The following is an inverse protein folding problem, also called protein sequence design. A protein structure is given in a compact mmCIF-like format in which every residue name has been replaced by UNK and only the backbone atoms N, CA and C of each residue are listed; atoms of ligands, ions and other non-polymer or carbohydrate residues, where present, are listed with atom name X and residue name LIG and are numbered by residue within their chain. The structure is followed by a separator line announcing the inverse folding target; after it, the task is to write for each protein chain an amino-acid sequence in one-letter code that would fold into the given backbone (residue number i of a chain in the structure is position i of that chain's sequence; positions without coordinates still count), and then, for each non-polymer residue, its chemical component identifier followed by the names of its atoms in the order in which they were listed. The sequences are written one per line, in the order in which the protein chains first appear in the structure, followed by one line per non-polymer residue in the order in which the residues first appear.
data_IF_469972390695
#
_entry.id   IF_469972390695
#
_cell.length_a   1.000
_cell.length_b   1.000
_cell.length_c   1.000
_cell.angle_alpha   90.00
_cell.angle_beta   90.00
_cell.angle_gamma   90.00
#
_symmetry.space_group_name_H-M   'P 1'
#
loop_
_entity.id
_entity.type
_entity.pdbx_description
1 polymer ?
#
# COMPACT_ATOMS: atom_id res chain seq x y z
N UNK A 1 15.58 -40.31 41.97
CA UNK A 1 16.34 -40.68 40.52
C UNK A 1 15.15 -41.17 39.41
N UNK A 2 14.79 -40.50 39.20
CA UNK A 2 13.52 -41.15 38.11
C UNK A 2 13.47 -39.67 37.07
N UNK A 3 13.54 -40.72 35.89
CA UNK A 3 14.43 -40.53 34.33
C UNK A 3 12.45 -40.46 33.59
N UNK A 4 12.38 -39.03 33.23
CA UNK A 4 11.41 -39.08 32.23
C UNK A 4 12.10 -38.57 30.73
N UNK A 5 12.00 -39.76 30.17
CA UNK A 5 12.14 -39.45 28.73
C UNK A 5 11.09 -38.95 27.55
N UNK A 6 11.12 -37.94 26.94
CA UNK A 6 10.43 -37.00 26.26
C UNK A 6 10.62 -37.40 24.95
N UNK A 7 9.61 -38.01 24.32
CA UNK A 7 9.46 -38.33 22.87
C UNK A 7 9.00 -36.87 22.20
N UNK A 8 9.80 -36.28 21.25
CA UNK A 8 9.54 -35.59 20.33
C UNK A 8 9.03 -35.69 19.15
N UNK A 9 8.04 -36.23 18.33
CA UNK A 9 7.34 -36.50 17.67
C UNK A 9 7.33 -34.89 16.50
N UNK A 10 8.81 -34.71 15.40
CA UNK A 10 8.73 -33.95 14.54
C UNK A 10 7.98 -34.04 13.96
N UNK A 11 6.81 -32.66 13.83
CA UNK A 11 5.96 -32.44 12.45
C UNK A 11 6.71 -32.02 11.55
N UNK A 12 6.35 -32.77 10.48
CA UNK A 12 7.37 -32.09 8.64
C UNK A 12 6.38 -31.03 8.07
N UNK A 13 6.24 -30.05 8.40
CA UNK A 13 5.52 -29.26 7.31
C UNK A 13 6.39 -28.89 5.82
N UNK A 14 6.22 -29.64 5.09
CA UNK A 14 7.11 -29.59 3.91
C UNK A 14 5.38 -29.94 2.71
N UNK A 15 5.11 -29.08 2.38
CA UNK A 15 4.71 -29.03 1.20
C UNK A 15 2.84 -28.00 0.88
N UNK A 16 2.72 -26.83 0.92
CA UNK A 16 2.18 -26.50 -0.13
C UNK A 16 2.56 -25.02 -0.45
N UNK A 17 2.64 -25.79 -1.87
CA UNK A 17 3.20 -25.34 -2.83
C UNK A 17 1.46 -24.17 -3.71
N UNK A 18 1.72 -23.21 -3.47
CA UNK A 18 0.21 -22.22 -3.84
C UNK A 18 1.45 -21.40 -5.04
N UNK A 19 0.43 -22.32 -6.48
CA UNK A 19 1.09 -21.56 -7.58
C UNK A 19 0.28 -20.62 -8.08
N UNK A 20 1.11 -19.61 -8.58
CA UNK A 20 -0.26 -18.50 -8.67
C UNK A 20 0.21 -18.20 -10.12
N UNK A 21 -0.98 -18.93 -10.69
CA UNK A 21 -1.02 -18.77 -12.43
C UNK A 21 -1.89 -19.90 -13.31
N UNK A 22 -2.89 -19.33 -13.05
CA UNK A 22 -4.34 -20.27 -12.98
C UNK A 22 -5.58 -20.03 -13.50
N UNK A 23 -5.54 -18.83 -14.29
CA UNK A 23 -6.51 -17.58 -14.66
C UNK A 23 -6.80 -16.92 -16.17
N UNK A 24 -6.19 -17.15 -16.95
CA UNK A 24 -5.89 -17.15 -18.63
C UNK A 24 -5.71 -17.70 -19.46
N UNK A 25 -5.91 -18.95 -18.78
CA UNK A 25 -6.54 -20.13 -20.18
C UNK A 25 -7.97 -20.45 -20.78
N UNK A 26 -8.78 -19.92 -20.80
CA UNK A 26 -10.67 -20.39 -21.20
C UNK A 26 -11.39 -19.92 -21.96
N UNK A 27 -10.31 -19.06 -22.64
CA UNK A 27 -11.17 -18.40 -24.11
C UNK A 27 -9.89 -18.83 -25.19
N UNK A 28 -10.40 -19.91 -25.98
CA UNK A 28 -9.81 -20.41 -27.06
C UNK A 28 -9.89 -21.94 -27.61
N UNK A 29 -11.08 -22.24 -27.78
CA UNK A 29 -11.80 -23.30 -28.27
C UNK A 29 -13.16 -23.79 -28.91
N UNK A 30 -12.95 -22.90 -29.51
CA UNK A 30 -13.95 -22.98 -30.89
C UNK A 30 -13.37 -24.52 -31.45
N UNK A 31 -13.67 -25.45 -31.18
CA UNK A 31 -13.80 -26.78 -31.75
C UNK A 31 -14.79 -26.41 -33.50
N UNK A 32 -14.29 -25.94 -34.75
CA UNK A 32 -15.16 -26.27 -35.43
C UNK A 32 -15.60 -27.98 -35.57
N UNK A 33 -16.21 -28.34 -35.37
CA UNK A 33 -16.70 -29.59 -35.70
C UNK A 33 -17.12 -29.71 -37.47
N UNK A 34 -16.13 -29.93 -38.40
CA UNK A 34 -16.40 -30.47 -39.38
C UNK A 34 -17.46 -31.44 -40.00
N UNK A 35 -18.35 -31.02 -40.03
CA UNK A 35 -19.00 -32.57 -40.45
C UNK A 35 -18.40 -32.51 -41.86
N UNK A 36 -18.02 -33.67 -41.99
CA UNK A 36 -17.86 -34.39 -43.84
C UNK A 36 -19.17 -34.66 -43.86
N UNK A 37 -19.67 -34.43 -45.50
CA UNK A 37 -21.02 -34.74 -46.33
C UNK A 37 -20.52 -36.00 -46.60
N UNK A 38 -21.23 -37.14 -46.56
CA UNK A 38 -21.03 -38.13 -47.20
C UNK A 38 -22.28 -38.31 -48.03
N UNK A 39 -22.27 -38.42 -49.19
CA UNK A 39 -23.34 -39.10 -50.32
C UNK A 39 -24.41 -38.30 -50.68
N UNK A 40 -24.29 -37.88 -52.21
CA UNK A 40 -25.24 -37.90 -53.27
C UNK A 40 -27.06 -38.11 -53.09
N UNK A 41 -27.46 -36.70 -53.15
CA UNK A 41 -28.56 -36.76 -54.42
C UNK A 41 -29.02 -35.16 -54.50
N UNK A 42 -28.97 -34.91 -55.81
CA UNK A 42 -29.35 -33.55 -56.56
C UNK A 42 -30.57 -33.44 -56.52
N UNK A 43 -30.98 -32.34 -56.00
CA UNK A 43 -32.17 -31.70 -56.16
C UNK A 43 -32.13 -30.23 -56.23
N UNK A 44 -31.85 -29.22 -57.19
CA UNK A 44 -30.89 -27.86 -57.18
C UNK A 44 -32.75 -27.15 -56.97
N UNK A 45 -32.55 -26.78 -55.85
CA UNK A 45 -33.85 -25.80 -55.29
C UNK A 45 -33.80 -24.42 -55.70
N UNK A 46 -33.86 -23.49 -57.20
CA UNK A 46 -33.25 -22.17 -56.87
C UNK A 46 -34.22 -21.95 -56.14
N UNK A 47 -33.73 -21.13 -54.78
CA UNK A 47 -33.87 -19.81 -53.56
C UNK A 47 -33.57 -18.99 -54.75
N UNK A 48 -34.72 -17.84 -55.31
CA UNK A 48 -34.97 -16.50 -55.47
C UNK A 48 -34.25 -15.85 -54.66
N UNK A 49 -33.08 -15.45 -54.40
CA UNK A 49 -32.83 -14.44 -53.39
C UNK A 49 -33.46 -12.93 -53.65
N UNK A 50 -34.64 -12.82 -53.50
CA UNK A 50 -35.27 -11.18 -52.86
C UNK A 50 -34.28 -10.61 -52.52
N UNK A 51 -33.67 -9.53 -52.69
CA UNK A 51 -33.20 -8.62 -52.29
C UNK A 51 -34.12 -8.19 -50.94
N UNK A 52 -34.15 -8.44 -49.62
CA UNK A 52 -35.17 -7.25 -49.03
C UNK A 52 -33.82 -6.52 -48.59
N UNK A 53 -35.30 -5.09 -48.33
CA UNK A 53 -34.85 -4.25 -48.41
C UNK A 53 -33.55 -3.59 -47.23
N UNK A 54 -32.38 -3.06 -47.93
CA UNK A 54 -31.11 -3.01 -46.77
C UNK A 54 -31.55 -2.18 -45.31
N UNK A 55 -32.34 -2.26 -44.57
CA UNK A 55 -32.27 -1.56 -43.28
C UNK A 55 -31.06 -1.05 -42.92
N UNK A 56 -30.40 -0.06 -43.46
CA UNK A 56 -29.79 0.97 -43.09
C UNK A 56 -29.78 1.30 -41.51
N UNK A 57 -29.25 1.11 -40.45
CA UNK A 57 -29.60 1.42 -39.31
C UNK A 57 -29.12 2.50 -38.87
N UNK A 58 -29.53 3.75 -39.43
CA UNK A 58 -28.47 4.95 -38.72
C UNK A 58 -29.05 4.93 -36.94
N UNK A 59 -27.93 4.29 -35.93
CA UNK A 59 -28.00 4.41 -35.20
C UNK A 59 -27.49 5.96 -34.45
N UNK A 60 -28.88 6.47 -33.46
CA UNK A 60 -29.32 7.85 -32.97
C UNK A 60 -27.74 8.75 -33.04
N UNK A 61 -27.59 9.37 -33.72
CA UNK A 61 -26.57 10.38 -33.29
C UNK A 61 -26.44 10.73 -31.63
N UNK A 62 -28.00 10.77 -30.83
CA UNK A 62 -27.93 10.63 -29.34
C UNK A 62 -27.36 9.53 -28.55
N UNK A 63 -27.92 8.53 -29.05
CA UNK A 63 -27.09 7.53 -28.36
C UNK A 63 -25.52 7.27 -28.38
N UNK A 64 -24.71 7.47 -29.93
CA UNK A 64 -23.20 7.71 -29.24
C UNK A 64 -23.05 8.53 -28.24
N UNK A 65 -23.09 9.84 -28.44
CA UNK A 65 -23.31 11.44 -27.87
C UNK A 65 -23.01 10.32 -26.30
N UNK A 66 -24.11 10.20 -25.51
CA UNK A 66 -24.61 9.55 -24.47
C UNK A 66 -23.35 8.57 -23.97
N UNK A 67 -23.69 7.57 -24.74
CA UNK A 67 -22.59 6.59 -24.51
C UNK A 67 -21.05 7.33 -24.36
N UNK A 68 -20.17 8.39 -25.42
CA UNK A 68 -19.09 8.70 -25.10
C UNK A 68 -18.84 9.87 -23.88
N UNK A 69 -20.04 10.42 -23.66
CA UNK A 69 -19.88 11.37 -22.62
C UNK A 69 -19.98 10.47 -21.58
N UNK A 70 -20.33 9.17 -20.93
CA UNK A 70 -20.60 8.39 -19.92
C UNK A 70 -18.94 8.06 -19.43
N UNK A 71 -18.17 7.27 -20.69
CA UNK A 71 -16.90 7.24 -21.02
C UNK A 71 -16.12 7.94 -20.54
N UNK A 72 -16.26 8.93 -20.86
CA UNK A 72 -15.92 10.37 -20.28
C UNK A 72 -15.00 11.04 -18.95
N UNK A 73 -16.92 10.89 -18.30
CA UNK A 73 -16.98 11.06 -17.03
C UNK A 73 -16.21 9.77 -16.26
N UNK A 74 -16.00 8.93 -16.17
CA UNK A 74 -15.20 7.64 -15.65
C UNK A 74 -13.48 7.50 -16.27
N UNK A 75 -13.12 8.31 -16.82
CA UNK A 75 -11.62 8.38 -17.05
C UNK A 75 -11.27 9.67 -16.20
N UNK A 76 -11.97 10.73 -15.58
CA UNK A 76 -11.67 11.58 -14.94
C UNK A 76 -11.40 11.78 -13.49
N UNK A 77 -11.76 10.65 -12.99
CA UNK A 77 -11.50 10.09 -11.90
C UNK A 77 -9.63 9.86 -11.47
N UNK A 78 -8.93 10.04 -11.81
CA UNK A 78 -7.77 9.92 -11.55
C UNK A 78 -7.24 9.60 -10.31
N UNK A 79 -6.44 8.93 -9.84
CA UNK A 79 -6.16 8.48 -8.69
C UNK A 79 -5.57 9.02 -7.30
N UNK A 80 -6.34 9.39 -6.50
CA UNK A 80 -5.64 10.04 -5.56
C UNK A 80 -4.08 9.74 -4.57
N UNK A 81 -3.43 10.81 -5.45
CA UNK A 81 -2.25 10.46 -4.91
C UNK A 81 -1.91 10.48 -3.28
N UNK A 82 -1.13 9.94 -2.28
CA UNK A 82 -0.75 10.46 -1.12
C UNK A 82 0.03 11.72 -1.07
N UNK A 83 -0.39 12.47 -0.76
CA UNK A 83 1.05 13.34 -0.15
C UNK A 83 2.05 13.43 0.87
N UNK A 84 3.29 13.59 1.13
CA UNK A 84 4.04 13.41 1.94
C UNK A 84 3.86 14.77 3.12
N UNK A 85 3.71 14.49 4.07
CA UNK A 85 4.41 15.50 5.27
C UNK A 85 5.52 15.70 5.57
N UNK A 86 5.79 16.90 5.83
CA UNK A 86 7.18 17.00 5.89
C UNK A 86 7.64 16.62 6.92
N UNK A 87 8.82 15.57 7.07
CA UNK A 87 9.57 15.03 8.35
C UNK A 87 11.13 16.08 7.88
N UNK A 88 11.80 17.06 9.40
CA UNK A 88 12.50 17.08 9.32
C UNK A 88 14.02 16.24 9.44
N UNK A 89 14.68 15.95 8.45
CA UNK A 89 15.99 15.05 8.67
C UNK A 89 15.20 13.75 8.89
N UNK A 90 14.62 13.07 7.99
CA UNK A 90 13.82 12.08 7.94
C UNK A 90 15.20 10.69 7.82
N UNK A 91 15.72 10.78 6.99
CA UNK A 91 17.22 9.79 6.75
C UNK A 91 18.32 10.05 7.74
N UNK A 92 18.20 11.41 8.95
CA UNK A 92 19.21 11.33 9.61
C UNK A 92 20.62 11.77 9.19
N UNK A 93 20.83 12.28 7.68
CA UNK A 93 21.93 12.42 7.62
C UNK A 93 22.60 13.57 7.69
N UNK A 94 21.91 14.70 7.80
CA UNK A 94 22.31 15.79 8.76
C UNK A 94 22.28 15.46 10.01
N UNK A 95 23.80 16.41 10.70
CA UNK A 95 24.53 15.92 12.00
C UNK A 95 24.58 17.18 12.74
N UNK A 96 24.26 17.77 13.93
CA UNK A 96 24.55 19.15 14.24
C UNK A 96 25.83 19.67 14.37
N UNK A 97 26.88 18.71 14.44
CA UNK A 97 28.25 18.34 14.25
C UNK A 97 28.77 17.36 14.15
N UNK A 98 30.05 17.04 14.30
CA UNK A 98 31.08 16.45 14.00
C UNK A 98 30.71 15.06 14.65
N UNK A 99 31.41 13.85 14.18
CA UNK A 99 30.82 12.20 14.62
C UNK A 99 32.22 12.31 15.43
N UNK A 100 32.29 12.77 16.92
CA UNK A 100 33.19 12.91 17.64
C UNK A 100 34.11 11.48 18.38
N UNK A 101 32.80 10.23 18.76
CA UNK A 101 33.06 9.18 19.24
C UNK A 101 32.99 8.58 18.50
N UNK A 102 34.45 7.88 18.17
CA UNK A 102 34.92 6.35 17.55
C UNK A 102 34.10 5.09 17.90
N UNK A 103 33.82 4.25 17.06
CA UNK A 103 33.13 3.19 17.81
C UNK A 103 33.94 1.54 17.10
N UNK A 104 34.37 2.19 16.13
CA UNK A 104 35.11 1.25 15.77
C UNK A 104 35.86 1.41 14.14
N UNK A 105 36.29 0.44 13.29
CA UNK A 105 36.58 0.85 12.10
C UNK A 105 35.52 1.49 11.29
N UNK A 106 35.19 2.63 10.76
CA UNK A 106 34.78 3.41 10.16
C UNK A 106 33.02 3.34 10.78
N UNK A 107 33.77 3.60 11.87
CA UNK A 107 32.29 3.68 12.99
C UNK A 107 32.43 4.86 13.85
N UNK A 108 31.64 5.77 14.01
CA UNK A 108 31.62 7.03 14.88
C UNK A 108 30.19 7.70 14.81
N UNK A 109 29.92 7.93 16.34
CA UNK A 109 28.73 8.59 16.61
C UNK A 109 28.98 9.95 17.17
N UNK A 110 27.64 10.47 17.53
CA UNK A 110 27.34 11.82 17.97
C UNK A 110 26.31 11.73 19.39
N UNK A 111 26.56 12.16 20.29
CA UNK A 111 25.93 11.79 21.10
C UNK A 111 25.51 12.97 22.55
N UNK A 112 24.24 13.21 22.50
CA UNK A 112 24.31 14.48 23.84
C UNK A 112 22.81 14.77 23.57
N UNK A 113 22.13 15.47 24.66
CA UNK A 113 21.10 15.61 25.22
C UNK A 113 20.30 16.84 24.20
N UNK A 114 21.45 17.32 23.51
CA UNK A 114 21.29 18.70 22.26
C UNK A 114 21.71 18.54 21.53
N UNK A 115 20.91 19.06 20.13
CA UNK A 115 20.21 17.95 19.32
C UNK A 115 21.35 17.59 18.32
N UNK A 116 21.43 16.68 18.96
CA UNK A 116 22.94 15.24 18.12
C UNK A 116 21.97 15.32 16.69
N UNK A 117 20.92 15.58 16.76
CA UNK A 117 20.08 15.71 15.04
C UNK A 117 19.08 16.71 15.05
N UNK A 118 19.55 17.20 14.51
CA UNK A 118 18.56 18.64 13.40
C UNK A 118 17.07 18.34 13.26
N UNK A 119 16.43 18.81 14.08
CA UNK A 119 15.24 18.59 13.79
C UNK A 119 14.50 17.87 15.07
N UNK A 120 15.18 16.83 15.38
CA UNK A 120 14.57 16.04 16.32
C UNK A 120 15.42 16.20 18.04
N UNK A 121 14.65 15.93 19.03
CA UNK A 121 14.71 15.83 20.33
C UNK A 121 15.03 14.13 20.92
N UNK A 122 16.05 14.04 22.03
CA UNK A 122 16.20 13.17 22.52
C UNK A 122 16.93 13.23 23.86
N UNK A 123 16.37 12.17 24.67
CA UNK A 123 16.89 12.03 26.36
C UNK A 123 18.18 11.49 25.78
N UNK A 124 18.81 10.73 25.35
CA UNK A 124 20.03 9.75 25.38
C UNK A 124 19.64 8.95 23.96
N UNK A 125 20.66 9.65 23.22
CA UNK A 125 20.45 8.74 21.93
C UNK A 125 21.34 10.17 20.88
N UNK A 126 21.39 9.47 19.32
CA UNK A 126 21.68 10.48 18.40
C UNK A 126 22.28 9.89 17.41
N UNK A 127 22.86 10.56 16.23
CA UNK A 127 23.52 9.62 14.80
C UNK A 127 24.83 9.41 15.12
N UNK A 128 24.55 8.33 13.80
CA UNK A 128 26.03 7.25 14.03
C UNK A 128 26.15 6.89 12.60
N UNK A 129 27.41 6.68 12.36
CA UNK A 129 28.06 5.85 11.23
C UNK A 129 27.93 5.02 11.71
N UNK A 130 27.26 3.56 11.03
CA UNK A 130 27.53 2.39 11.97
C UNK A 130 28.60 1.46 11.53
N UNK A 131 29.65 1.46 10.35
CA UNK A 131 30.71 1.16 9.98
C UNK A 131 29.99 -0.47 9.54
N UNK A 132 30.33 -1.33 10.32
CA UNK A 132 30.19 -2.70 9.66
C UNK A 132 29.49 -3.18 10.41
N UNK A 133 28.23 -2.90 11.49
CA UNK A 133 27.31 -3.28 12.08
C UNK A 133 26.10 -3.53 10.79
N UNK A 134 26.07 -3.00 9.74
CA UNK A 134 25.03 -3.48 9.14
C UNK A 134 25.35 -3.64 7.76
N UNK A 135 24.93 -4.56 6.93
CA UNK A 135 25.35 -4.50 6.24
C UNK A 135 25.11 -3.80 4.67
N UNK A 136 24.18 -2.82 4.67
CA UNK A 136 23.27 -1.80 4.42
C UNK A 136 22.29 -1.47 5.14
N UNK A 137 22.65 0.24 4.66
CA UNK A 137 21.70 1.30 5.61
C UNK A 137 20.46 1.58 4.16
N UNK A 138 19.07 1.78 4.49
CA UNK A 138 18.25 1.82 3.77
C UNK A 138 18.46 3.52 3.03
N UNK A 139 18.93 4.25 3.82
CA UNK A 139 19.50 5.51 2.84
C UNK A 139 20.54 6.39 3.81
N UNK A 140 21.42 6.78 2.63
CA UNK A 140 23.06 7.17 2.94
C UNK A 140 23.76 6.51 4.01
N UNK A 141 23.97 7.12 4.62
CA UNK A 141 25.46 6.80 5.54
C UNK A 141 25.64 6.85 7.27
N UNK A 142 24.33 7.65 7.23
CA UNK A 142 23.65 7.58 8.68
C UNK A 142 22.42 6.92 9.55
N UNK A 143 22.40 6.64 10.58
CA UNK A 143 21.27 5.75 11.63
C UNK A 143 21.09 7.04 12.06
N UNK A 144 19.89 7.34 12.86
CA UNK A 144 19.75 7.36 14.69
C UNK A 144 19.55 6.69 15.62
N UNK A 145 20.03 6.37 16.64
CA UNK A 145 19.83 5.79 17.64
C UNK A 145 18.99 6.12 18.97
N UNK A 146 18.33 5.11 19.69
CA UNK A 146 18.20 5.96 20.94
C UNK A 146 18.52 4.62 22.14
N UNK A 147 19.07 5.18 22.99
CA UNK A 147 19.44 4.23 24.07
C UNK A 147 17.75 3.22 24.92
N UNK A 148 18.32 2.03 25.66
CA UNK A 148 17.53 1.43 26.69
C UNK A 148 16.55 2.91 26.93
N UNK A 149 15.00 2.76 27.20
CA UNK A 149 13.99 3.87 27.83
C UNK A 149 14.50 5.47 27.41
N UNK A 150 14.77 5.62 26.27
CA UNK A 150 14.92 6.76 25.62
C UNK A 150 14.08 6.80 24.58
N UNK A 151 13.80 7.88 23.61
CA UNK A 151 13.03 8.49 22.63
C UNK A 151 13.60 9.27 21.98
N UNK A 152 13.52 9.16 20.23
CA UNK A 152 13.59 10.41 19.45
C UNK A 152 12.62 11.20 19.26
N UNK A 153 12.31 12.06 19.22
CA UNK A 153 11.15 12.26 18.89
C UNK A 153 10.87 14.01 17.98
N UNK A 154 9.92 14.49 17.05
CA UNK A 154 10.05 15.35 16.18
C UNK A 154 8.34 16.02 16.43
N UNK A 155 8.19 17.02 16.60
CA UNK A 155 6.69 18.04 16.74
C UNK A 155 6.83 18.51 15.21
N UNK A 156 6.21 18.43 14.42
CA UNK A 156 5.80 18.50 12.98
C UNK A 156 4.54 19.86 13.24
N UNK A 157 5.55 20.81 13.75
CA UNK A 157 4.70 22.44 14.15
C UNK A 157 3.92 22.83 12.49
N UNK A 158 2.86 23.23 12.76
CA UNK A 158 1.86 23.43 11.76
C UNK A 158 1.38 22.45 11.32
N UNK A 159 1.48 21.38 11.35
CA UNK A 159 0.71 20.13 10.54
C UNK A 159 0.01 19.75 11.73
N UNK A 160 -1.47 19.81 11.09
CA UNK A 160 -2.62 19.17 11.91
C UNK A 160 -3.12 17.93 11.71
N UNK A 161 -3.67 17.39 12.46
CA UNK A 161 -4.47 15.98 11.97
C UNK A 161 -5.63 16.30 10.64
N UNK A 162 -5.69 16.09 9.56
CA UNK A 162 -6.66 16.27 8.13
C UNK A 162 -7.85 15.38 8.61
N UNK A 163 -9.21 16.33 8.61
CA UNK A 163 -10.39 15.44 8.67
C UNK A 163 -10.85 14.34 7.62
N UNK A 164 -10.94 13.00 7.86
CA UNK A 164 -11.47 12.19 6.99
C UNK A 164 -9.95 12.09 5.67
N UNK A 165 -9.16 11.53 6.30
CA UNK A 165 -7.72 11.42 5.84
C UNK A 165 -6.83 10.44 6.48
N UNK A 166 -6.68 9.19 5.98
CA UNK A 166 -5.68 7.99 6.03
C UNK A 166 -3.89 8.77 6.11
N UNK A 167 -4.02 8.31 7.39
CA UNK A 167 -2.29 8.70 7.81
C UNK A 167 -1.63 7.24 7.45
N UNK A 168 -0.65 7.22 6.70
CA UNK A 168 0.71 6.01 7.09
C UNK A 168 2.18 6.87 7.47
N UNK A 169 2.43 6.44 8.29
CA UNK A 169 4.09 6.09 9.07
C UNK A 169 4.53 5.10 8.73
N UNK A 170 5.74 5.62 8.72
CA UNK A 170 7.20 4.21 8.54
C UNK A 170 8.45 4.69 8.96
N UNK A 171 8.84 3.70 8.85
CA UNK A 171 10.33 3.65 9.31
C UNK A 171 11.10 2.47 9.02
N UNK A 172 12.54 2.39 8.93
CA UNK A 172 13.41 1.28 8.66
C UNK A 172 13.71 1.15 10.81
N UNK A 173 13.85 -0.20 10.77
CA UNK A 173 14.43 -0.63 12.32
C UNK A 173 15.38 -1.77 12.02
N UNK A 174 16.88 -1.23 12.45
CA UNK A 174 17.66 -2.42 12.55
C UNK A 174 17.83 -3.25 13.84
N UNK A 175 18.46 -4.45 13.06
CA UNK A 175 19.00 -5.37 13.95
C UNK A 175 20.88 -5.47 14.37
N UNK A 176 21.42 -4.83 14.78
CA UNK A 176 22.90 -4.73 15.02
C UNK A 176 23.08 -6.27 14.95
N UNK A 177 24.70 -6.28 13.66
CA UNK A 177 25.36 -7.36 14.78
C UNK A 177 26.15 -8.05 15.28
N UNK A 178 26.20 -7.01 16.32
CA UNK A 178 26.31 -7.41 18.05
C UNK A 178 25.07 -7.57 18.95
N UNK A 179 24.00 -7.50 18.07
CA UNK A 179 22.63 -8.05 19.24
C UNK A 179 22.65 -7.06 20.43
N UNK A 180 22.66 -5.98 20.10
CA UNK A 180 22.39 -5.19 21.56
C UNK A 180 21.23 -3.98 21.32
N UNK A 181 20.61 -4.54 20.07
CA UNK A 181 18.99 -4.13 19.86
C UNK A 181 18.05 -4.97 21.15
N UNK A 182 16.97 -4.05 20.91
CA UNK A 182 15.49 -4.30 21.57
C UNK A 182 14.50 -4.22 21.67
N UNK A 183 13.92 -4.30 22.11
CA UNK A 183 12.43 -4.19 22.06
C UNK A 183 11.71 -2.50 22.04
N UNK A 184 11.17 -1.89 20.70
CA UNK A 184 11.19 -0.81 20.69
C UNK A 184 9.38 -0.94 20.47
N UNK A 185 8.64 0.70 20.30
CA UNK A 185 7.52 1.39 20.12
C UNK A 185 8.11 2.65 19.31
N UNK A 186 6.74 2.32 18.09
CA UNK A 186 7.00 3.67 17.03
C UNK A 186 5.90 4.33 16.84
N UNK A 187 5.38 5.22 17.24
CA UNK A 187 4.28 5.97 16.86
C UNK A 187 3.89 7.01 16.55
N UNK A 188 2.92 7.40 15.45
CA UNK A 188 2.43 8.66 14.80
C UNK A 188 1.48 9.34 16.15
N UNK A 189 1.51 10.78 17.11
CA UNK A 189 1.04 10.77 17.97
C UNK A 189 0.12 12.43 17.61
N UNK A 190 -0.67 13.14 18.07
CA UNK A 190 -0.76 14.29 18.50
C UNK A 190 -0.28 15.40 19.41
N UNK A 191 -0.19 16.29 19.56
CA UNK A 191 0.09 16.57 20.86
C UNK A 191 -0.26 18.36 20.85
N UNK A 192 -1.40 18.69 21.54
CA UNK A 192 -2.45 19.27 21.99
C UNK A 192 -2.31 20.02 23.67
N UNK A 193 -1.58 21.41 23.96
CA UNK A 193 -1.54 21.77 24.86
C UNK A 193 -0.37 21.13 26.27
N UNK A 194 0.63 20.32 25.53
CA UNK A 194 0.89 19.27 26.21
C UNK A 194 0.38 17.90 26.27
N UNK A 195 -0.83 17.94 25.96
CA UNK A 195 -1.22 16.35 25.97
C UNK A 195 -1.24 15.26 24.55
N UNK A 196 -0.75 14.35 24.78
CA UNK A 196 0.02 13.11 23.47
C UNK A 196 -1.45 12.75 23.46
N UNK A 197 -2.08 12.70 22.34
CA UNK A 197 -3.23 11.19 21.88
C UNK A 197 -1.96 10.58 20.72
N UNK A 198 -1.51 9.37 21.07
CA UNK A 198 -1.27 8.13 19.96
C UNK A 198 -2.50 8.03 18.70
N UNK A 199 -2.24 8.23 17.37
CA UNK A 199 -2.84 7.67 16.53
C UNK A 199 -3.05 6.75 16.16
N UNK A 200 -1.23 5.92 16.24
CA UNK A 200 -1.31 5.04 15.61
C UNK A 200 0.30 4.66 16.08
N UNK A 201 0.18 3.09 16.49
CA UNK A 201 1.37 2.69 17.02
C UNK A 201 1.75 1.11 16.54
N UNK A 202 3.27 0.90 15.96
CA UNK A 202 4.20 -0.26 16.00
C UNK A 202 5.02 -0.51 16.98
N UNK A 203 5.03 -1.61 17.53
CA UNK A 203 5.58 -2.15 18.59
C UNK A 203 6.74 -3.37 18.03
N UNK A 204 8.05 -3.71 18.71
CA UNK A 204 8.30 -5.36 18.10
C UNK A 204 9.41 -5.31 18.81
N UNK A 205 10.26 -6.03 18.72
CA UNK A 205 11.83 -6.66 18.92
C UNK A 205 12.47 -6.62 17.66
N UNK A 206 13.22 -5.49 17.95
CA UNK A 206 14.44 -5.54 16.74
C UNK A 206 15.72 -6.99 16.72
N UNK A 207 15.86 -7.76 17.69
CA UNK A 207 16.33 -9.43 17.66
C UNK A 207 15.42 -10.40 16.94
N UNK A 208 14.11 -10.14 16.19
CA UNK A 208 13.54 -11.16 15.25
C UNK A 208 14.29 -10.25 13.83
N UNK A 209 14.51 -9.22 13.24
CA UNK A 209 14.61 -8.59 12.41
C UNK A 209 16.48 -9.76 12.01
N UNK A 210 16.84 -9.69 10.88
CA UNK A 210 17.71 -10.60 10.37
C UNK A 210 19.32 -9.48 10.98
N UNK A 211 20.00 -10.11 11.72
CA UNK A 211 21.27 -9.43 12.12
C UNK A 211 21.84 -8.46 11.13
N UNK A 212 22.36 -7.56 11.30
CA UNK A 212 23.02 -6.56 10.42
C UNK A 212 22.01 -5.99 8.89
N UNK A 213 20.90 -6.40 9.64
CA UNK A 213 20.05 -5.48 8.39
C UNK A 213 18.68 -4.79 8.93
N UNK A 214 18.23 -4.02 8.22
CA UNK A 214 17.02 -3.24 8.57
C UNK A 214 15.48 -4.00 7.90
N UNK A 215 14.47 -3.29 8.25
CA UNK A 215 13.06 -3.83 8.34
C UNK A 215 12.46 -2.85 8.49
N UNK A 216 11.48 -3.08 7.60
CA UNK A 216 10.39 -1.25 7.19
C UNK A 216 9.22 -2.05 8.24
N UNK A 217 9.25 -0.89 9.47
CA UNK A 217 7.96 -0.93 10.01
C UNK A 217 6.91 -0.05 10.03
N UNK A 218 5.78 0.12 9.93
CA UNK A 218 4.43 0.75 9.61
C UNK A 218 3.34 0.46 10.49
N UNK A 219 2.79 1.99 10.36
CA UNK A 219 1.43 1.91 11.43
C UNK A 219 0.47 2.79 10.22
N UNK A 220 -0.99 2.68 10.61
CA UNK A 220 -1.82 3.50 9.40
C UNK A 220 -2.92 3.88 10.58
N UNK A 221 -3.19 5.10 10.37
CA UNK A 221 -4.81 6.01 10.87
C UNK A 221 -5.51 6.74 10.39
N UNK A 222 -6.87 6.37 10.38
CA UNK A 222 -7.81 6.46 9.30
C UNK A 222 -8.13 8.08 10.53
N UNK A 223 -8.29 9.16 10.39
CA UNK A 223 -9.18 10.17 10.68
C UNK A 223 -10.25 10.09 10.44
N UNK A 224 -11.37 10.79 11.72
CA UNK A 224 -12.74 10.79 11.79
C UNK A 224 -13.04 12.15 11.14
N UNK A 225 -14.30 12.52 10.64
CA UNK A 225 -14.54 13.90 10.38
C UNK A 225 -14.38 14.95 10.88
N UNK A 226 -13.79 15.27 12.32
CA UNK A 226 -13.45 16.29 13.57
C UNK A 226 -12.60 15.09 14.45
N UNK A 227 -11.42 16.33 14.43
CA UNK A 227 -10.46 15.55 15.12
C UNK A 227 -10.19 17.29 15.86
N UNK A 228 -9.98 17.15 17.26
CA UNK A 228 -8.98 17.67 17.91
C UNK A 228 -7.86 18.82 17.47
N UNK A 229 -7.58 19.92 16.75
CA UNK A 229 -6.60 20.55 16.37
C UNK A 229 -5.47 20.24 17.25
N UNK A 230 -4.24 19.48 16.87
CA UNK A 230 -3.13 19.25 17.69
C UNK A 230 -1.84 19.05 16.43
N UNK A 231 -0.50 19.53 16.61
CA UNK A 231 0.21 19.15 15.78
C UNK A 231 0.77 17.72 15.72
N UNK A 232 1.02 16.90 14.81
CA UNK A 232 1.61 15.59 14.40
C UNK A 232 2.81 15.77 14.95
N UNK A 233 2.78 14.52 15.75
CA UNK A 233 3.98 14.16 16.26
C UNK A 233 4.64 12.69 16.66
N UNK A 234 5.87 12.84 16.26
CA UNK A 234 6.29 11.30 15.81
C UNK A 234 7.61 11.13 17.03
N UNK A 235 6.90 10.13 17.63
CA UNK A 235 7.93 8.93 18.44
C UNK A 235 8.16 7.99 18.41
N UNK A 236 10.15 7.94 18.32
CA UNK A 236 10.67 6.24 18.18
C UNK A 236 11.21 6.00 20.23
N UNK A 237 10.51 5.22 20.30
CA UNK A 237 11.39 4.87 21.78
C UNK A 237 11.98 3.15 21.57
N UNK A 238 12.68 3.52 22.37
CA UNK A 238 13.79 2.33 22.95
C UNK A 238 13.08 1.78 24.29
N UNK A 239 12.57 1.23 24.03
CA UNK A 239 11.79 0.09 25.33
C UNK A 239 12.64 -0.73 26.36
N UNK A 240 13.72 -0.97 25.53
CA UNK A 240 15.24 -1.85 26.23
C UNK A 240 16.01 -2.27 25.31
N UNK A 241 17.38 -2.28 25.40
CA UNK A 241 18.54 -2.71 24.23
C UNK A 241 18.79 -1.06 23.66
N UNK A 242 19.30 -0.93 22.65
CA UNK A 242 19.65 -0.02 22.02
C UNK A 242 18.38 -0.19 20.63
N UNK A 243 17.75 0.83 20.33
CA UNK A 243 16.74 1.75 19.07
C UNK A 243 17.82 1.65 17.73
N UNK A 244 17.76 1.24 16.55
CA UNK A 244 18.49 1.88 15.16
C UNK A 244 17.31 2.25 14.62
N UNK A 245 17.40 3.73 13.97
CA UNK A 245 16.56 3.95 12.93
C UNK A 245 16.56 4.08 11.72
N UNK A 246 16.23 4.06 10.27
CA UNK A 246 16.74 4.90 9.52
C UNK A 246 15.42 5.10 8.39
N UNK A 247 15.29 6.24 7.72
CA UNK A 247 14.68 6.52 6.44
C UNK A 247 12.99 6.33 6.92
N UNK A 248 12.73 7.49 7.89
CA UNK A 248 11.43 7.80 8.13
C UNK A 248 10.46 8.38 6.91
N UNK A 249 9.27 7.96 7.00
CA UNK A 249 8.27 8.54 6.07
C UNK A 249 6.92 8.86 6.32
N UNK A 250 6.37 9.93 6.26
CA UNK A 250 4.61 10.16 6.94
C UNK A 250 4.17 10.91 5.50
N UNK A 251 2.80 9.81 5.43
CA UNK A 251 1.94 10.28 4.23
C UNK A 251 0.40 10.43 4.51
N UNK A 252 -0.14 11.51 4.29
CA UNK A 252 -1.60 11.86 4.21
C UNK A 252 -2.27 11.39 2.80
N UNK A 253 -3.93 11.29 2.75
CA UNK A 253 -4.24 10.59 1.58
C UNK A 253 -5.71 10.67 2.15
N UNK A 254 -6.26 11.84 1.10
CA UNK A 254 -8.07 11.82 1.45
C UNK A 254 -8.37 10.33 1.83
N UNK A 255 -9.77 10.22 2.50
CA UNK A 255 -10.26 8.94 2.78
C UNK A 255 -10.80 9.16 1.49
N UNK A 256 -10.68 8.43 0.11
CA UNK A 256 -11.85 7.75 -0.41
C UNK A 256 -13.31 8.00 -0.17
N UNK A 257 -14.04 8.80 -0.42
CA UNK A 257 -15.54 8.55 -0.77
C UNK A 257 -16.05 8.45 -1.71
N UNK A 258 -15.58 8.07 -2.66
CA UNK A 258 -15.85 7.71 -4.21
C UNK A 258 -16.23 6.60 -4.11
N UNK A 259 -17.27 6.09 -4.71
CA UNK A 259 -17.53 5.04 -4.85
C UNK A 259 -16.43 4.85 -5.57
N UNK A 260 -16.18 3.26 -5.83
CA UNK A 260 -14.82 2.90 -6.36
C UNK A 260 -15.63 3.27 -8.08
N UNK A 261 -14.20 2.56 -8.75
CA UNK A 261 -14.97 3.32 -10.18
C UNK A 261 -15.16 2.01 -10.73
N UNK A 262 -15.02 0.85 -10.30
CA UNK A 262 -15.73 -0.34 -10.73
C UNK A 262 -17.23 -0.56 -10.36
N UNK A 263 -18.04 0.09 -9.35
CA UNK A 263 -19.59 0.07 -9.06
C UNK A 263 -20.13 0.94 -9.99
N UNK A 264 -19.62 1.91 -10.01
CA UNK A 264 -20.02 3.00 -11.35
C UNK A 264 -20.01 2.35 -12.89
N UNK A 265 -18.66 2.22 -13.15
CA UNK A 265 -18.68 1.32 -14.19
C UNK A 265 -19.81 -0.31 -14.73
N UNK A 266 -19.63 -0.75 -12.98
CA UNK A 266 -20.80 -2.16 -13.49
C UNK A 266 -22.23 -1.62 -13.49
N UNK A 267 -22.38 -0.68 -12.79
CA UNK A 267 -24.32 0.16 -13.20
C UNK A 267 -24.44 0.57 -14.50
N UNK A 268 -23.19 1.32 -14.91
CA UNK A 268 -23.35 1.81 -16.51
C UNK A 268 -23.53 0.58 -17.96
N UNK A 269 -22.29 -0.62 -17.20
CA UNK A 269 -23.06 -1.65 -17.95
C UNK A 269 -24.20 -2.20 -18.22
N UNK A 270 -24.75 -2.41 -16.43
CA UNK A 270 -26.18 -2.72 -16.47
C UNK A 270 -27.33 -1.87 -17.15
N UNK A 271 -26.90 -0.62 -17.30
CA UNK A 271 -28.04 0.29 -17.66
C UNK A 271 -27.99 0.15 -19.27
N UNK A 272 -26.58 0.20 -19.86
CA UNK A 272 -26.38 -0.68 -21.11
C UNK A 272 -27.08 -1.65 -21.45
N UNK A 273 -27.08 -2.49 -20.89
CA UNK A 273 -27.55 -4.13 -21.27
C UNK A 273 -29.25 -3.74 -21.06
N UNK A 274 -29.64 -3.38 -20.18
CA UNK A 274 -31.09 -3.16 -19.88
C UNK A 274 -31.84 -2.67 -21.48
N UNK A 275 -31.14 -1.86 -21.80
CA UNK A 275 -31.19 -0.88 -22.35
C UNK A 275 -31.22 -1.47 -23.92
N UNK A 276 -30.41 -2.49 -24.40
CA UNK A 276 -30.40 -3.21 -25.18
C UNK A 276 -31.27 -4.14 -25.38
N UNK A 277 -31.65 -5.13 -24.22
CA UNK A 277 -32.55 -5.54 -24.03
C UNK A 277 -34.06 -5.23 -24.41
N UNK A 278 -34.45 -4.15 -23.76
CA UNK A 278 -35.59 -3.23 -24.49
C UNK A 278 -35.97 -3.25 -25.63
N UNK A 279 -35.00 -2.39 -26.44
CA UNK A 279 -34.68 -2.46 -28.01
C UNK A 279 -35.22 -3.82 -28.90
N UNK A 280 -34.41 -5.14 -28.05
CA UNK A 280 -34.86 -6.09 -28.65
C UNK A 280 -36.18 -6.32 -28.53
N UNK A 281 -36.31 -6.66 -27.73
CA UNK A 281 -37.67 -6.71 -27.32
C UNK A 281 -39.23 -5.99 -28.04
N UNK A 282 -38.84 -4.63 -28.10
CA UNK A 282 -39.40 -3.97 -29.33
C UNK A 282 -39.58 -4.23 -30.30
N UNK A 283 -38.27 -4.45 -31.32
CA UNK A 283 -38.64 -5.01 -32.15
C UNK A 283 -39.09 -6.48 -32.92
N UNK A 284 -39.12 -7.23 -31.94
CA UNK A 284 -39.92 -8.23 -31.67
C UNK A 284 -41.45 -8.33 -32.08
N UNK A 285 -41.91 -7.44 -31.16
CA UNK A 285 -43.35 -7.03 -31.04
C UNK A 285 -43.66 -6.23 -32.62
N UNK A 286 -42.89 -5.89 -33.77
CA UNK A 286 -43.20 -5.19 -34.57
C UNK A 286 -42.84 -5.94 -35.67
N UNK A 287 -42.33 -7.15 -35.90
CA UNK A 287 -42.13 -8.17 -36.15
C UNK A 287 -43.39 -9.28 -36.55
N UNK A 288 -44.01 -9.25 -35.36
CA UNK A 288 -45.55 -10.11 -35.30
C UNK A 288 -46.54 -9.58 -35.62
N UNK A 289 -46.95 -8.28 -35.66
CA UNK A 289 -47.65 -7.69 -36.01
C UNK A 289 -47.59 -6.94 -37.80
N UNK A 290 -46.78 -7.39 -38.53
CA UNK A 290 -47.04 -7.51 -39.96
C UNK A 290 -46.72 -8.56 -40.41
#
# INVERSE_FOLDING_TARGET
MTRWRRNSKAFNFNKLEIQPFGLLRAFNRLELLFIRPSDSRRRAVLWSVTSGPKVTQTMSKKLVLTAVLLILTTVLSGPVLADNISIVNPSFESTAGPLNFPCGTGCAFNYGPVPGIPGWSSSDGGSWMPGSYFSSLPDGSLVAFANAQSSLTQTLTGTSVLANSLYTFSVYVGDRTDGINGNYSLSLDTILGGVTTTLCNVSGNASSIARGTFQLESCSYLSASSFPSGNLYLQLTALSGQLDVDDLSLTVQPASTVPEPSSVLLLGVGIAFLAAMFMMRKRREVLLTA
#
